data_IF_682186840181
#
_entry.id   IF_682186840181
#
_cell.length_a   1.000
_cell.length_b   1.000
_cell.length_c   1.000
_cell.angle_alpha   90.00
_cell.angle_beta   90.00
_cell.angle_gamma   90.00
#
_symmetry.space_group_name_H-M   'P 1'
#
loop_
_entity.id
_entity.type
_entity.pdbx_description
1 polymer ?
#
# COMPACT_ATOMS: atom_id res chain seq x y z
N UNK A 1 0.29 -2.55 22.16
CA UNK A 1 0.88 -1.36 22.42
C UNK A 1 0.12 -0.53 21.89
N UNK A 2 -0.25 1.08 22.26
CA UNK A 2 -0.83 1.69 21.25
C UNK A 2 0.29 2.93 21.05
N UNK A 3 0.36 2.65 19.51
CA UNK A 3 1.62 3.47 18.67
C UNK A 3 0.94 5.01 18.13
N UNK A 4 -0.13 5.52 18.83
CA UNK A 4 -0.64 6.81 18.41
C UNK A 4 -1.04 7.12 16.40
N UNK A 5 -1.14 6.13 16.45
CA UNK A 5 -1.01 6.26 14.99
C UNK A 5 -3.03 5.66 14.19
N UNK A 6 -3.71 5.65 14.95
CA UNK A 6 -5.03 5.40 14.70
C UNK A 6 -6.06 6.65 14.32
N UNK A 7 -6.36 6.34 12.92
CA UNK A 7 -7.27 7.58 12.35
C UNK A 7 -5.99 8.33 11.25
N UNK A 8 -4.95 8.03 11.08
CA UNK A 8 -3.67 7.99 10.12
C UNK A 8 -4.43 7.50 8.59
N UNK A 9 -3.78 8.14 8.22
CA UNK A 9 -3.77 8.01 6.76
C UNK A 9 -2.18 7.47 6.01
N UNK A 10 -1.94 6.30 5.31
CA UNK A 10 -1.21 5.55 4.91
C UNK A 10 -1.20 5.28 3.75
N UNK A 11 -0.17 5.48 2.67
CA UNK A 11 -0.26 4.56 1.70
C UNK A 11 0.94 3.59 1.75
N UNK A 12 0.68 2.14 1.02
CA UNK A 12 1.34 1.18 1.02
C UNK A 12 1.40 1.21 -0.36
N UNK A 13 2.35 0.67 -1.15
CA UNK A 13 2.70 0.73 -2.39
C UNK A 13 3.50 -0.62 -2.64
N UNK A 14 3.09 -1.43 -3.77
CA UNK A 14 3.06 -2.38 -3.78
C UNK A 14 2.38 -3.66 -3.01
N UNK A 15 0.85 -3.06 -2.53
CA UNK A 15 0.31 -4.03 -1.39
C UNK A 15 -0.81 -5.26 -2.05
N UNK A 16 -0.29 -5.35 -3.29
CA UNK A 16 -1.31 -6.63 -3.65
C UNK A 16 -1.09 -8.38 -3.20
N UNK A 17 0.33 -8.28 -2.94
CA UNK A 17 0.72 -9.52 -1.86
C UNK A 17 2.24 -9.60 -1.21
N UNK A 18 2.68 -10.25 -0.83
CA UNK A 18 3.86 -10.51 0.09
C UNK A 18 3.95 -9.21 0.96
N UNK A 19 5.69 -8.39 1.02
CA UNK A 19 5.42 -7.62 2.00
C UNK A 19 4.94 -6.60 2.18
N UNK A 20 4.32 -5.66 1.28
CA UNK A 20 3.57 -4.90 1.00
C UNK A 20 1.80 -5.31 1.54
N UNK A 21 1.22 -6.17 1.43
CA UNK A 21 0.42 -6.57 1.75
C UNK A 21 0.53 -6.81 3.54
N UNK A 22 1.34 -7.48 3.71
CA UNK A 22 1.38 -7.84 5.54
C UNK A 22 1.86 -5.91 6.05
N UNK A 23 2.75 -5.55 5.46
CA UNK A 23 2.47 -3.55 6.51
C UNK A 23 1.48 -3.38 6.10
N UNK A 24 0.35 -2.96 5.15
CA UNK A 24 -1.08 -2.84 4.67
C UNK A 24 -1.96 -3.32 5.90
N UNK A 25 -2.01 -4.79 6.08
CA UNK A 25 -2.60 -5.72 6.81
C UNK A 25 -2.28 -5.13 8.86
N UNK A 26 -0.90 -4.63 9.05
CA UNK A 26 -0.25 -4.85 10.39
C UNK A 26 -1.03 -2.90 10.55
N UNK A 27 -0.97 -2.23 9.81
CA UNK A 27 -1.22 -0.95 9.61
C UNK A 27 -3.15 -0.57 10.41
N UNK A 28 -3.66 -1.05 8.91
CA UNK A 28 -5.16 -1.48 9.14
C UNK A 28 -5.31 -2.47 11.14
N UNK A 29 -4.77 -2.64 11.32
CA UNK A 29 -4.86 -3.49 12.75
C UNK A 29 -4.81 -2.58 13.41
N UNK A 30 -3.41 -1.39 13.31
CA UNK A 30 -3.64 -0.52 14.29
C UNK A 30 -4.71 0.73 14.09
N UNK A 31 -5.66 0.74 13.25
CA UNK A 31 -6.58 1.40 12.75
C UNK A 31 -6.26 2.82 12.25
N UNK A 32 -4.95 2.31 11.47
CA UNK A 32 -5.13 3.24 10.35
C UNK A 32 -5.76 2.74 9.07
N UNK A 33 -6.14 4.17 8.48
CA UNK A 33 -6.41 4.36 6.89
C UNK A 33 -5.37 4.07 6.16
N UNK A 34 -5.65 3.32 4.95
CA UNK A 34 -4.90 3.31 4.27
C UNK A 34 -5.18 3.14 3.06
N UNK A 35 -4.54 3.60 1.75
CA UNK A 35 -4.08 3.16 0.51
C UNK A 35 -3.74 2.54 -0.17
N UNK A 36 -3.88 1.23 -0.62
CA UNK A 36 -3.18 0.39 -1.15
C UNK A 36 -3.32 0.12 -2.61
N UNK A 37 -1.74 0.84 -2.99
CA UNK A 37 -1.59 1.01 -4.29
C UNK A 37 -0.99 -0.74 -5.21
N UNK A 38 -1.83 -1.23 -6.46
CA UNK A 38 -0.24 -2.18 -7.33
C UNK A 38 -0.83 -2.14 -8.46
N UNK A 39 0.18 -2.50 -9.29
CA UNK A 39 -0.78 -2.69 -10.96
C UNK A 39 -2.10 -3.42 -11.15
N UNK A 40 -1.84 -4.42 -10.38
CA UNK A 40 -2.88 -5.55 -11.12
C UNK A 40 -4.28 -5.21 -10.14
N UNK A 41 -5.65 -4.77 -10.83
CA UNK A 41 -6.46 -4.79 -9.92
C UNK A 41 -7.16 -6.03 -9.19
N UNK A 42 -7.14 -6.99 -9.30
CA UNK A 42 -7.83 -7.95 -9.28
C UNK A 42 -7.18 -8.65 -7.95
N UNK A 43 -6.15 -9.00 -8.12
CA UNK A 43 -5.69 -9.15 -6.70
C UNK A 43 -5.35 -8.22 -5.89
N UNK A 44 -5.80 -6.62 -5.86
CA UNK A 44 -5.88 -5.55 -5.19
C UNK A 44 -6.90 -5.67 -4.54
N UNK A 45 -8.26 -5.52 -5.17
CA UNK A 45 -9.22 -5.71 -4.58
C UNK A 45 -9.33 -6.80 -3.76
N UNK A 46 -9.00 -7.92 -3.73
CA UNK A 46 -8.62 -9.57 -3.16
C UNK A 46 -8.03 -8.95 -1.59
N UNK A 47 -6.68 -8.47 -1.62
CA UNK A 47 -6.63 -7.78 -0.63
C UNK A 47 -7.27 -7.12 0.50
N UNK A 48 -7.78 -5.73 -0.46
CA UNK A 48 -8.96 -5.10 0.05
C UNK A 48 -10.03 -5.80 1.24
N UNK A 49 -10.36 -6.39 0.38
CA UNK A 49 -11.50 -7.56 1.31
C UNK A 49 -11.19 -8.02 2.03
N UNK A 50 -9.78 -9.02 2.18
CA UNK A 50 -9.22 -9.58 2.78
C UNK A 50 -8.80 -8.85 4.08
N UNK A 51 -7.95 -7.61 4.32
CA UNK A 51 -7.85 -6.40 5.26
C UNK A 51 -9.26 -6.20 6.14
N UNK A 52 -10.15 -5.73 5.39
CA UNK A 52 -11.86 -5.13 5.78
C UNK A 52 -12.05 -6.25 6.86
N UNK A 53 -11.89 -7.69 6.29
CA UNK A 53 -12.85 -8.80 6.83
C UNK A 53 -12.18 -9.17 8.12
N UNK A 54 -10.79 -9.13 8.26
CA UNK A 54 -9.55 -9.27 9.26
C UNK A 54 -10.10 -8.56 10.49
N UNK A 55 -9.98 -6.94 9.97
CA UNK A 55 -9.97 -6.05 11.04
C UNK A 55 -11.85 -6.51 11.33
N UNK A 56 -12.45 -6.71 10.98
CA UNK A 56 -13.80 -6.78 11.49
C UNK A 56 -14.19 -7.83 12.58
N UNK A 57 -12.92 -8.64 12.74
CA UNK A 57 -13.21 -10.26 13.26
C UNK A 57 -12.48 -9.75 14.59
N UNK A 58 -11.46 -8.96 14.35
CA UNK A 58 -10.17 -8.67 15.64
C UNK A 58 -11.03 -7.54 16.18
N UNK A 59 -12.20 -7.07 16.34
CA UNK A 59 -12.70 -6.14 17.64
C UNK A 59 -13.41 -6.36 18.05
N UNK A 60 -13.22 -7.61 18.53
CA UNK A 60 -14.26 -8.01 20.01
C UNK A 60 -13.44 -7.87 21.34
N UNK A 61 -12.19 -6.74 21.37
CA UNK A 61 -12.07 -6.85 22.91
C UNK A 61 -11.70 -5.50 22.99
N UNK A 62 -11.08 -4.76 22.00
CA UNK A 62 -10.47 -3.26 21.95
C UNK A 62 -11.55 -1.83 21.40
N UNK A 63 -11.77 -1.15 22.62
CA UNK A 63 -12.59 0.05 22.97
C UNK A 63 -13.91 0.43 21.78
N UNK A 64 -14.54 0.24 22.24
CA UNK A 64 -16.13 0.90 21.68
C UNK A 64 -16.21 2.11 20.94
N UNK A 65 -14.98 2.65 20.65
CA UNK A 65 -15.01 3.93 19.58
C UNK A 65 -14.15 3.97 18.51
N UNK A 66 -13.67 3.30 18.14
CA UNK A 66 -12.71 3.21 17.32
C UNK A 66 -13.79 3.11 15.89
N UNK A 67 -13.80 4.09 14.84
CA UNK A 67 -14.59 4.01 13.91
C UNK A 67 -13.76 2.96 12.76
N UNK A 68 -14.21 2.11 11.98
CA UNK A 68 -13.43 1.08 11.60
C UNK A 68 -12.61 1.79 10.35
N UNK A 69 -11.36 0.98 10.07
CA UNK A 69 -10.16 1.95 9.50
C UNK A 69 -10.75 2.01 7.59
N UNK A 70 -10.70 3.24 7.19
CA UNK A 70 -11.05 3.16 5.68
C UNK A 70 -9.83 2.55 4.82
N UNK A 71 -10.34 1.86 3.73
CA UNK A 71 -9.17 0.67 3.05
C UNK A 71 -9.62 1.08 1.78
N UNK A 72 -8.24 1.98 0.76
CA UNK A 72 -9.02 2.63 -0.80
C UNK A 72 -8.27 1.47 -1.50
N UNK A 73 -8.38 1.10 -2.65
CA UNK A 73 -7.72 0.60 -3.79
C UNK A 73 -7.59 2.04 -4.85
N UNK A 74 -6.33 1.75 -5.34
CA UNK A 74 -5.62 2.34 -6.39
C UNK A 74 -4.59 1.43 -7.27
N UNK A 75 -5.11 1.06 -8.83
CA UNK A 75 -4.64 -0.03 -9.60
C UNK A 75 -4.12 1.07 -11.08
N UNK A 76 -2.48 1.42 -10.12
CA UNK A 76 -2.33 2.33 -11.18
C UNK A 76 -0.56 1.83 -10.74
N UNK A 77 0.59 2.33 -11.79
CA UNK A 77 2.03 2.22 -11.74
C UNK A 77 2.63 3.17 -11.09
N UNK A 78 3.10 2.78 -10.10
CA UNK A 78 3.71 4.09 -8.57
C UNK A 78 4.78 4.96 -9.23
N UNK A 79 5.11 4.20 -10.23
CA UNK A 79 6.65 4.97 -10.85
C UNK A 79 6.51 6.00 -12.27
N UNK A 80 5.67 5.60 -12.72
CA UNK A 80 4.71 6.79 -13.78
C UNK A 80 4.26 8.10 -12.74
N UNK A 81 4.49 9.18 -13.32
CA UNK A 81 3.35 10.69 -13.04
C UNK A 81 2.12 10.21 -12.79
N UNK A 82 1.35 9.71 -13.97
CA UNK A 82 -0.02 9.51 -13.93
C UNK A 82 -0.67 8.66 -12.54
N UNK A 83 0.43 7.77 -12.05
CA UNK A 83 0.10 6.87 -11.25
C UNK A 83 0.28 7.16 -9.73
N UNK A 84 0.98 8.12 -9.61
CA UNK A 84 1.19 8.80 -8.38
C UNK A 84 0.24 9.82 -8.37
N UNK A 85 -0.06 10.67 -9.28
CA UNK A 85 -1.73 11.10 -9.19
C UNK A 85 -2.89 10.90 -9.37
N UNK A 86 -3.36 9.33 -9.81
CA UNK A 86 -4.13 8.61 -9.45
C UNK A 86 -4.25 8.47 -7.63
N UNK A 87 -3.09 8.46 -7.02
CA UNK A 87 -2.94 8.18 -5.99
C UNK A 87 -3.16 9.26 -4.93
N UNK A 88 -2.91 9.96 -5.47
CA UNK A 88 -3.49 11.33 -4.89
C UNK A 88 -4.76 12.21 -4.88
N UNK A 89 -5.75 11.30 -6.25
CA UNK A 89 -6.96 12.09 -6.53
C UNK A 89 -7.71 10.89 -6.36
N UNK A 90 -7.62 9.77 -5.59
CA UNK A 90 -8.47 8.31 -5.04
C UNK A 90 -9.55 9.46 -4.55
N UNK A 91 -10.92 9.24 -4.65
CA UNK A 91 -11.88 9.11 -3.83
C UNK A 91 -11.96 8.86 -2.77
N UNK A 92 -12.64 9.78 -1.62
CA UNK A 92 -12.41 9.16 -0.26
C UNK A 92 -10.92 9.15 0.75
N UNK A 93 -9.96 9.24 0.17
CA UNK A 93 -8.68 9.59 0.12
C UNK A 93 -7.64 10.69 0.76
N UNK A 94 -6.62 10.85 1.51
CA UNK A 94 -6.55 12.31 1.58
C UNK A 94 -5.99 13.44 1.26
N UNK A 95 -6.17 12.49 -0.09
CA UNK A 95 -5.21 13.89 -1.36
C UNK A 95 -3.75 13.61 -1.10
N UNK A 96 -2.86 14.86 -1.09
CA UNK A 96 -1.17 14.70 -0.64
C UNK A 96 -0.86 14.60 0.49
N UNK A 97 -1.90 14.29 1.82
CA UNK A 97 -1.98 14.54 3.28
C UNK A 97 -1.67 13.36 4.14
N UNK A 98 -0.69 12.10 3.24
CA UNK A 98 -0.09 11.14 3.88
C UNK A 98 0.75 11.56 5.14
N UNK A 99 0.27 10.56 6.18
CA UNK A 99 1.34 10.17 7.45
C UNK A 99 1.99 9.39 7.07
N UNK A 100 1.80 8.32 6.72
CA UNK A 100 2.92 7.36 6.57
C UNK A 100 3.05 7.01 5.44
N UNK A 101 4.06 6.43 4.48
CA UNK A 101 4.41 5.89 3.05
C UNK A 101 5.08 4.88 3.38
N UNK A 102 4.66 3.59 2.81
CA UNK A 102 5.36 2.77 2.53
C UNK A 102 5.86 2.95 1.11
N UNK A 103 7.23 2.73 0.86
CA UNK A 103 7.76 2.64 -0.60
C UNK A 103 8.01 1.03 -0.67
N UNK A 104 7.20 0.86 -1.63
CA UNK A 104 7.56 -0.86 -1.92
C UNK A 104 7.02 -1.14 -3.57
N UNK A 105 8.37 -1.64 -4.24
CA UNK A 105 8.05 -1.42 -5.67
C UNK A 105 8.68 -3.00 -6.04
N UNK A 106 7.85 -3.53 -6.81
CA UNK A 106 8.74 -5.03 -7.81
C UNK A 106 10.07 -4.71 -7.90
N UNK A 107 10.93 -5.51 -7.25
CA UNK A 107 12.42 -5.77 -7.95
C UNK A 107 12.20 -6.05 -9.58
N UNK A 108 13.53 -5.37 -9.82
CA UNK A 108 14.21 -5.62 -11.30
C UNK A 108 14.36 -7.54 -11.12
N UNK A 109 14.20 -7.97 -12.29
CA UNK A 109 14.34 -9.45 -12.82
C UNK A 109 14.87 -10.17 -12.27
N UNK A 110 14.70 -11.23 -11.68
CA UNK A 110 16.18 -12.01 -10.80
C UNK A 110 16.90 -12.48 -12.43
N UNK A 111 18.51 -12.72 -12.25
CA UNK A 111 19.28 -12.47 -13.40
C UNK A 111 20.78 -12.46 -13.04
N UNK A 112 21.53 -12.74 -13.96
CA UNK A 112 23.26 -12.68 -13.62
C UNK A 112 23.19 -11.13 -13.56
N UNK A 113 23.99 -10.18 -13.30
CA UNK A 113 24.37 -8.96 -13.02
C UNK A 113 25.15 -8.29 -14.13
N UNK A 114 25.90 -9.42 -14.78
CA UNK A 114 26.89 -9.40 -15.55
C UNK A 114 26.02 -9.13 -17.46
N UNK A 115 25.11 -10.09 -17.21
CA UNK A 115 23.84 -10.18 -18.60
C UNK A 115 23.24 -8.51 -18.59
N UNK A 116 23.37 -8.35 -17.74
CA UNK A 116 22.41 -6.68 -17.62
C UNK A 116 23.02 -5.70 -18.14
N UNK A 117 22.32 -4.95 -19.05
CA UNK A 117 22.61 -3.75 -20.18
C UNK A 117 22.97 -2.51 -19.24
N UNK A 118 22.96 -1.36 -19.41
CA UNK A 118 22.65 -0.25 -18.67
C UNK A 118 21.95 0.40 -18.78
N UNK A 119 20.80 0.41 -19.93
CA UNK A 119 19.62 0.17 -19.56
C UNK A 119 18.72 -0.25 -18.70
N UNK A 120 19.23 -1.36 -18.34
CA UNK A 120 18.44 -2.23 -17.23
C UNK A 120 19.02 -2.06 -15.63
N UNK A 121 19.78 -1.57 -15.32
CA UNK A 121 20.31 -0.80 -14.49
C UNK A 121 19.30 0.19 -14.21
N UNK A 122 19.54 1.05 -15.43
CA UNK A 122 18.82 2.56 -15.07
C UNK A 122 17.38 2.38 -14.63
N UNK A 123 16.96 1.53 -14.85
CA UNK A 123 15.74 0.78 -14.98
C UNK A 123 15.17 0.12 -14.04
N UNK A 124 16.02 -0.66 -13.20
CA UNK A 124 15.88 -0.81 -11.91
C UNK A 124 16.22 0.41 -10.97
N UNK A 125 16.98 1.23 -11.04
CA UNK A 125 17.70 2.28 -10.45
C UNK A 125 16.33 3.42 -10.07
N UNK A 126 15.86 4.06 -11.07
CA UNK A 126 14.39 4.56 -11.47
C UNK A 126 13.13 4.62 -10.20
N UNK A 127 12.94 3.15 -10.98
CA UNK A 127 11.56 2.13 -10.44
C UNK A 127 12.19 2.08 -8.72
N UNK A 128 13.10 2.12 -8.51
CA UNK A 128 13.03 1.88 -6.97
C UNK A 128 13.73 2.99 -5.66
N UNK A 129 14.28 3.97 -6.63
CA UNK A 129 15.04 5.16 -5.73
C UNK A 129 13.97 6.17 -6.36
#
# INVERSE_FOLDING_TARGET
MDLGIAGKWALVCGASKGLGRGCAEALVREGVNVVINARQPGQLLETASFLIANNATQSGDKCQNSAQPTVLTVAADITTPEGREAVFCVPGGPGKAFDIVVTNAGGPPPGDFRDWDREAWIRAVDANM
#
